data_IF_904466961650
#
_entry.id   IF_904466961650
#
_cell.length_a   1.000
_cell.length_b   1.000
_cell.length_c   1.000
_cell.angle_alpha   90.00
_cell.angle_beta   90.00
_cell.angle_gamma   90.00
#
_symmetry.space_group_name_H-M   'P 1'
#
loop_
_entity.id
_entity.type
_entity.pdbx_description
1 polymer ?
#
# COMPACT_ATOMS: atom_id res chain seq x y z
N UNK A 1 9.39 -14.83 22.09
CA UNK A 1 8.85 -13.53 20.87
C UNK A 1 9.47 -11.91 21.51
N UNK A 2 10.57 -11.69 21.32
CA UNK A 2 10.73 -10.29 21.39
C UNK A 2 9.81 -9.51 20.75
N UNK A 3 8.94 -8.31 21.85
CA UNK A 3 8.36 -7.32 21.02
C UNK A 3 9.03 -6.47 20.16
N UNK A 4 8.56 -5.65 19.02
CA UNK A 4 9.48 -5.00 18.37
C UNK A 4 8.63 -3.84 19.48
N UNK A 5 10.10 -2.98 19.86
CA UNK A 5 9.70 -1.92 20.86
C UNK A 5 9.43 -0.58 20.14
N UNK A 6 8.62 -0.46 20.24
CA UNK A 6 8.16 1.62 20.27
C UNK A 6 9.21 2.09 20.61
N UNK A 7 9.55 3.45 19.95
CA UNK A 7 10.38 4.75 20.41
C UNK A 7 9.69 5.44 21.32
N UNK A 8 10.05 6.07 22.32
CA UNK A 8 9.32 7.07 23.23
C UNK A 8 7.94 7.88 22.38
N UNK A 9 8.49 8.59 21.74
CA UNK A 9 7.66 9.28 21.17
C UNK A 9 6.51 9.00 20.65
N UNK A 10 6.74 7.85 19.40
CA UNK A 10 6.02 6.79 18.70
C UNK A 10 5.30 6.14 20.11
N UNK A 11 5.39 5.67 20.95
CA UNK A 11 4.80 5.20 22.15
C UNK A 11 3.61 6.14 22.95
N UNK A 12 3.95 7.24 22.94
CA UNK A 12 3.44 8.29 23.54
C UNK A 12 2.06 8.59 23.05
N UNK A 13 2.65 8.85 21.06
CA UNK A 13 1.84 9.46 20.00
C UNK A 13 0.43 8.15 20.20
N UNK A 14 1.44 6.56 20.27
CA UNK A 14 -0.19 5.63 20.13
C UNK A 14 -0.86 5.39 21.20
N UNK A 15 -0.20 5.75 22.55
CA UNK A 15 -0.96 5.96 23.73
C UNK A 15 -2.47 6.81 23.82
N UNK A 16 -2.18 8.33 22.82
CA UNK A 16 -3.03 9.26 23.22
C UNK A 16 -3.62 8.80 21.89
N UNK A 17 -3.58 8.38 20.96
CA UNK A 17 -4.62 8.03 20.15
C UNK A 17 -5.45 6.74 20.91
N UNK A 18 -5.15 5.52 21.17
CA UNK A 18 -6.03 4.76 22.27
C UNK A 18 -7.30 5.21 23.20
N UNK A 19 -6.23 6.53 23.86
CA UNK A 19 -6.79 7.27 24.73
C UNK A 19 -8.35 8.34 24.37
N UNK A 20 -8.09 8.53 23.39
CA UNK A 20 -8.96 9.09 22.39
C UNK A 20 -9.80 8.46 21.94
N UNK A 21 -9.92 7.08 21.56
CA UNK A 21 -11.03 5.98 21.14
C UNK A 21 -11.72 5.69 22.29
N UNK A 22 -10.72 5.62 23.31
CA UNK A 22 -12.27 5.72 24.73
C UNK A 22 -12.66 6.77 25.10
N UNK A 23 -11.92 7.91 24.68
CA UNK A 23 -12.87 9.03 25.12
C UNK A 23 -14.15 9.09 24.04
N UNK A 24 -14.01 9.48 23.13
CA UNK A 24 -14.90 9.21 21.58
C UNK A 24 -16.20 8.35 21.99
N UNK A 25 -15.72 6.99 22.51
CA UNK A 25 -16.91 5.67 22.93
C UNK A 25 -17.21 6.44 24.04
N UNK A 26 -17.40 6.96 25.40
CA UNK A 26 -17.42 7.39 26.43
C UNK A 26 -18.31 8.70 26.07
N UNK A 27 -18.47 9.36 25.04
CA UNK A 27 -18.86 10.92 24.71
C UNK A 27 -20.06 10.51 23.92
N UNK A 28 -19.74 8.93 23.02
CA UNK A 28 -20.92 8.69 22.15
C UNK A 28 -21.72 8.17 23.06
N UNK A 29 -21.51 7.18 23.78
CA UNK A 29 -22.62 6.39 25.31
C UNK A 29 -22.58 7.62 25.92
N UNK A 30 -22.68 8.54 26.37
CA UNK A 30 -23.23 9.65 26.93
C UNK A 30 -24.02 10.05 26.50
N UNK A 31 -23.97 10.77 25.06
CA UNK A 31 -25.28 11.66 24.46
C UNK A 31 -25.96 10.43 24.15
N UNK A 32 -26.06 9.12 23.65
CA UNK A 32 -27.05 7.65 23.19
C UNK A 32 -27.87 7.94 24.89
N UNK A 33 -27.21 7.97 25.81
CA UNK A 33 -28.23 7.95 26.89
C UNK A 33 -29.20 8.84 26.95
N UNK A 34 -28.37 10.46 26.60
CA UNK A 34 -29.27 11.53 26.92
C UNK A 34 -30.63 11.39 25.83
N UNK A 35 -30.35 11.20 24.79
CA UNK A 35 -31.13 11.04 23.80
C UNK A 35 -32.29 10.01 24.22
N UNK A 36 -32.14 9.16 24.65
CA UNK A 36 -33.01 7.93 25.12
C UNK A 36 -33.82 8.35 26.26
N UNK A 37 -33.04 9.58 26.85
CA UNK A 37 -33.86 9.90 28.63
C UNK A 37 -34.97 11.23 27.73
N UNK A 38 -34.31 11.89 26.61
CA UNK A 38 -35.08 12.52 25.99
C UNK A 38 -36.23 12.26 24.96
N UNK A 39 -35.86 11.18 24.79
CA UNK A 39 -37.49 9.93 24.24
C UNK A 39 -38.24 9.60 24.68
N UNK A 40 -37.94 9.17 26.12
CA UNK A 40 -38.82 8.89 27.17
C UNK A 40 -39.43 9.88 27.46
N UNK A 41 -38.85 10.87 27.40
CA UNK A 41 -39.69 12.36 28.22
C UNK A 41 -40.84 12.75 27.22
N UNK A 42 -40.25 12.61 26.03
CA UNK A 42 -41.47 13.07 24.98
C UNK A 42 -42.96 11.82 24.61
N UNK A 43 -42.19 10.49 25.05
CA UNK A 43 -43.22 9.34 25.25
C UNK A 43 -44.20 9.64 26.14
N UNK A 44 -43.70 10.42 27.06
CA UNK A 44 -44.78 10.23 28.85
C UNK A 44 -45.33 11.31 28.73
N UNK A 45 -44.93 12.42 27.69
CA UNK A 45 -45.50 13.28 28.20
C UNK A 45 -45.43 14.36 26.38
N UNK A 46 -46.32 13.68 25.44
CA UNK A 46 -46.28 14.31 24.36
C UNK A 46 -46.82 15.81 23.93
N UNK A 47 -46.99 16.31 24.88
CA UNK A 47 -47.27 18.18 24.92
C UNK A 47 -45.95 18.66 24.99
N UNK A 48 -45.15 18.09 25.10
CA UNK A 48 -43.76 18.51 24.99
C UNK A 48 -42.94 18.41 23.87
N UNK A 49 -43.41 17.71 22.73
CA UNK A 49 -42.95 16.91 21.90
C UNK A 49 -42.37 18.13 20.96
N UNK A 50 -42.91 19.26 20.51
CA UNK A 50 -42.99 20.21 19.43
C UNK A 50 -41.48 20.86 20.13
N UNK A 51 -41.35 21.05 21.12
CA UNK A 51 -39.90 22.17 22.11
C UNK A 51 -38.52 21.21 21.94
N UNK A 52 -39.35 19.44 22.16
CA UNK A 52 -37.75 18.64 22.22
C UNK A 52 -37.18 18.16 20.98
N UNK A 53 -38.32 17.74 19.82
CA UNK A 53 -38.31 17.26 18.52
C UNK A 53 -36.50 17.85 17.67
N UNK A 54 -36.22 19.18 17.89
CA UNK A 54 -35.15 20.05 17.44
C UNK A 54 -33.81 19.64 18.63
N UNK A 55 -33.95 19.64 19.46
CA UNK A 55 -33.15 19.32 20.27
C UNK A 55 -32.38 17.47 20.33
N UNK A 56 -34.05 16.67 20.26
CA UNK A 56 -33.18 15.50 19.59
C UNK A 56 -32.04 15.25 18.31
N UNK A 57 -32.99 15.78 17.28
CA UNK A 57 -32.70 16.06 15.97
C UNK A 57 -30.83 16.77 16.25
N UNK A 58 -30.66 17.76 17.22
CA UNK A 58 -29.28 18.02 17.55
C UNK A 58 -28.38 16.70 18.07
N UNK A 59 -28.82 16.28 19.25
CA UNK A 59 -28.32 15.41 19.98
C UNK A 59 -27.51 13.90 19.01
N UNK A 60 -28.77 13.56 17.76
CA UNK A 60 -28.58 12.51 16.87
C UNK A 60 -27.24 12.89 16.30
N UNK A 61 -27.75 14.07 15.32
CA UNK A 61 -26.59 14.80 14.14
C UNK A 61 -24.96 14.21 15.44
N UNK A 62 -25.17 15.13 16.84
CA UNK A 62 -23.83 14.88 17.45
C UNK A 62 -23.24 13.70 17.38
N UNK A 63 -24.63 12.73 17.97
CA UNK A 63 -24.14 11.10 18.23
C UNK A 63 -23.71 10.61 16.45
N UNK A 64 -23.64 10.79 15.50
CA UNK A 64 -23.53 10.19 14.31
C UNK A 64 -22.02 10.77 14.06
N UNK A 65 -21.41 12.09 14.88
CA UNK A 65 -20.25 12.65 14.27
C UNK A 65 -18.99 11.82 15.41
N UNK A 66 -19.67 12.23 16.36
CA UNK A 66 -19.18 10.93 17.68
C UNK A 66 -18.94 9.07 16.86
N UNK A 67 -19.65 8.74 16.72
CA UNK A 67 -19.73 7.96 16.24
C UNK A 67 -18.95 7.52 14.85
N UNK A 68 -18.76 8.44 14.16
CA UNK A 68 -18.24 8.12 12.57
C UNK A 68 -16.37 8.56 13.51
N UNK A 69 -16.18 9.35 14.39
CA UNK A 69 -15.14 9.56 14.53
C UNK A 69 -14.50 8.37 15.69
N UNK A 70 -15.40 8.04 16.89
CA UNK A 70 -15.22 7.02 17.19
C UNK A 70 -14.50 5.50 16.27
N UNK A 71 -15.39 5.32 14.96
CA UNK A 71 -14.86 4.20 14.35
C UNK A 71 -13.82 4.45 13.22
N UNK A 72 -13.01 6.04 12.87
CA UNK A 72 -12.25 6.38 12.27
C UNK A 72 -10.70 6.41 13.23
N UNK A 73 -10.58 6.47 14.26
CA UNK A 73 -9.70 6.15 15.12
C UNK A 73 -9.56 4.67 16.16
N UNK A 74 -10.83 4.26 16.05
CA UNK A 74 -10.56 2.49 15.77
C UNK A 74 -9.91 1.78 14.71
N UNK A 75 -10.48 2.23 13.45
CA UNK A 75 -9.73 1.75 12.14
C UNK A 75 -8.34 1.91 12.20
N UNK A 76 -7.64 3.10 11.97
CA UNK A 76 -6.17 3.42 12.24
C UNK A 76 -5.72 2.60 13.51
N UNK A 77 -5.77 2.89 15.00
CA UNK A 77 -5.52 2.50 15.85
C UNK A 77 -5.56 0.56 15.95
N UNK A 78 -6.41 0.18 14.91
CA UNK A 78 -6.24 -1.61 14.93
C UNK A 78 -5.36 -1.64 13.55
N UNK A 79 -5.13 -0.84 12.45
CA UNK A 79 -4.12 -1.14 11.46
C UNK A 79 -2.59 -0.75 11.92
N UNK A 80 -2.31 0.43 13.02
CA UNK A 80 -0.80 0.29 13.60
C UNK A 80 -1.02 -0.98 14.35
N UNK A 81 -1.58 -1.36 15.22
CA UNK A 81 -1.32 -1.94 16.15
C UNK A 81 -1.49 -4.02 15.62
N UNK A 82 -2.11 -3.92 14.17
CA UNK A 82 -1.94 -5.55 13.29
C UNK A 82 -0.54 -5.09 12.54
N UNK A 83 -0.10 -3.85 12.17
CA UNK A 83 1.16 -3.52 11.23
C UNK A 83 2.32 -3.46 12.76
N UNK A 84 2.23 -2.86 13.60
CA UNK A 84 3.11 -3.88 14.94
C UNK A 84 3.55 -5.55 15.45
N UNK A 85 2.18 -5.86 15.18
CA UNK A 85 2.45 -7.39 15.46
C UNK A 85 2.56 -7.68 14.51
N UNK A 86 2.63 -7.73 12.66
CA UNK A 86 3.51 -8.16 11.32
C UNK A 86 4.74 -7.84 11.42
N UNK A 87 5.43 -7.17 12.02
CA UNK A 87 6.72 -6.91 12.50
C UNK A 87 7.58 -8.14 13.32
N UNK A 88 8.46 -8.75 12.36
CA UNK A 88 8.93 -9.91 13.32
C UNK A 88 10.14 -8.87 13.53
N UNK A 89 10.83 -9.98 14.72
CA UNK A 89 11.93 -9.45 15.54
C UNK A 89 13.43 -9.24 14.86
N UNK A 90 13.09 -9.36 13.62
CA UNK A 90 14.30 -8.66 12.71
C UNK A 90 14.23 -7.00 12.41
N UNK A 91 13.50 -6.20 13.06
CA UNK A 91 13.54 -4.79 12.33
C UNK A 91 13.22 -4.32 13.66
N UNK A 92 14.26 -3.55 13.72
CA UNK A 92 13.71 -2.26 14.75
C UNK A 92 13.14 -0.50 14.43
N UNK A 93 12.76 -0.06 15.26
CA UNK A 93 12.03 1.11 15.27
C UNK A 93 12.56 2.07 15.29
N UNK A 94 13.12 3.41 13.87
CA UNK A 94 13.79 4.61 14.68
C UNK A 94 12.43 5.78 14.59
N UNK A 95 12.65 6.66 15.36
CA UNK A 95 12.44 7.70 15.39
C UNK A 95 12.99 8.62 14.03
N UNK A 96 11.87 9.49 13.31
CA UNK A 96 11.74 10.12 12.00
C UNK A 96 11.30 11.60 12.48
N UNK A 97 12.28 12.28 12.52
CA UNK A 97 12.60 13.83 12.84
C UNK A 97 11.05 14.36 12.01
N UNK A 98 9.87 15.28 12.27
CA UNK A 98 9.01 15.87 11.42
C UNK A 98 9.70 16.68 10.31
N UNK A 99 9.24 16.51 9.48
CA UNK A 99 9.50 17.59 8.34
C UNK A 99 8.93 19.15 8.32
N UNK A 100 9.21 19.64 8.86
CA UNK A 100 8.40 21.34 8.41
C UNK A 100 7.95 21.27 6.96
N UNK A 101 6.43 21.52 7.25
CA UNK A 101 5.68 21.61 5.41
C UNK A 101 5.13 23.13 5.83
N UNK A 102 5.63 23.45 4.83
CA UNK A 102 5.22 25.36 4.60
C UNK A 102 3.83 25.20 3.84
N UNK A 103 2.46 25.85 4.62
CA UNK A 103 1.33 25.85 3.93
C UNK A 103 1.56 26.85 3.18
N UNK A 104 0.87 26.91 1.72
CA UNK A 104 0.71 27.99 0.87
C UNK A 104 0.26 29.49 1.96
N UNK A 105 0.53 30.56 0.97
CA UNK A 105 -0.21 31.97 2.17
C UNK A 105 -1.67 31.99 2.06
N UNK A 106 -2.33 32.33 2.91
CA UNK A 106 -3.93 31.84 2.59
C UNK A 106 -4.49 30.69 2.87
N UNK A 107 -3.86 29.53 2.73
CA UNK A 107 -4.44 28.17 2.80
C UNK A 107 -4.53 27.61 4.45
N UNK A 108 -5.50 27.49 4.31
CA UNK A 108 -6.06 26.74 5.53
C UNK A 108 -5.72 25.11 5.92
N UNK A 109 -5.32 24.62 7.17
CA UNK A 109 -5.19 23.31 7.47
C UNK A 109 -5.18 22.16 6.54
N UNK A 110 -7.23 22.54 6.69
CA UNK A 110 -7.69 21.86 5.67
C UNK A 110 -6.95 21.59 4.71
N UNK A 111 -7.08 22.63 3.75
CA UNK A 111 -7.15 22.91 2.45
C UNK A 111 -5.14 22.30 2.00
N UNK A 112 -4.85 22.05 2.87
CA UNK A 112 -3.00 21.86 2.79
C UNK A 112 -3.40 20.33 2.67
N UNK A 113 -4.03 19.98 3.88
CA UNK A 113 -3.90 18.60 4.06
C UNK A 113 -5.15 17.77 3.06
N UNK A 114 -5.66 18.20 1.82
CA UNK A 114 -6.73 17.95 1.04
C UNK A 114 -5.78 18.07 -0.39
N UNK A 115 -4.83 18.91 -0.29
CA UNK A 115 -3.94 19.05 -1.48
C UNK A 115 -3.06 18.05 -1.43
N UNK A 116 -2.15 17.60 -0.22
CA UNK A 116 -1.61 16.34 -0.03
C UNK A 116 -2.12 15.25 -0.01
N UNK A 117 -3.17 15.17 0.20
CA UNK A 117 -3.92 13.85 0.20
C UNK A 117 -4.14 13.93 -1.65
N UNK A 118 -4.49 14.70 -2.48
CA UNK A 118 -4.46 14.50 -4.01
C UNK A 118 -3.50 13.84 -4.53
N UNK A 119 -2.61 14.70 -3.98
CA UNK A 119 -0.88 14.28 -4.55
C UNK A 119 -0.38 13.06 -4.19
N UNK A 120 -0.98 12.34 -3.31
CA UNK A 120 -0.84 10.95 -2.26
C UNK A 120 -1.67 10.28 -3.29
N UNK A 121 -2.82 10.09 -3.72
CA UNK A 121 -3.92 9.59 -4.30
C UNK A 121 -2.80 9.46 -6.10
N UNK A 122 -2.86 10.89 -6.45
CA UNK A 122 -1.84 10.74 -7.70
C UNK A 122 -0.70 10.10 -7.75
N UNK A 123 0.42 9.89 -6.98
CA UNK A 123 1.26 8.98 -6.66
C UNK A 123 0.97 7.52 -6.78
N UNK A 124 0.11 7.04 -6.08
CA UNK A 124 -0.87 6.18 -6.28
C UNK A 124 -1.30 5.41 -7.11
N UNK A 125 -1.75 6.07 -7.95
CA UNK A 125 -2.13 5.99 -9.63
C UNK A 125 -1.30 5.74 -10.71
N UNK A 126 -0.38 6.59 -10.60
CA UNK A 126 1.17 6.47 -11.17
C UNK A 126 1.82 5.89 -10.71
N UNK A 127 1.87 5.17 -9.61
CA UNK A 127 2.55 3.33 -9.40
C UNK A 127 2.00 2.47 -10.04
N UNK A 128 0.46 2.34 -10.35
CA UNK A 128 -0.28 1.49 -10.86
C UNK A 128 0.31 1.35 -12.26
N UNK A 129 0.01 2.47 -13.08
CA UNK A 129 0.68 2.81 -14.51
C UNK A 129 2.10 2.36 -14.51
N UNK A 130 2.58 2.70 -13.57
CA UNK A 130 4.62 1.91 -13.75
C UNK A 130 4.52 0.75 -13.50
N UNK A 131 3.72 0.03 -12.43
CA UNK A 131 3.54 -1.44 -12.10
C UNK A 131 3.42 -2.35 -13.58
N UNK A 132 2.23 -1.62 -14.36
CA UNK A 132 1.61 -2.25 -15.65
C UNK A 132 2.91 -1.74 -16.83
N UNK A 133 3.57 -0.72 -16.85
CA UNK A 133 4.47 -0.51 -17.75
C UNK A 133 4.91 -2.11 -19.04
N UNK A 134 5.12 -1.91 -20.31
CA UNK A 134 5.53 -2.67 -21.38
C UNK A 134 6.79 -2.62 -20.65
N UNK A 135 7.54 -3.67 -21.22
CA UNK A 135 9.30 -3.35 -21.77
C UNK A 135 9.31 -3.15 -23.19
N UNK A 136 10.43 -2.68 -23.32
CA UNK A 136 10.19 -1.75 -24.13
C UNK A 136 10.91 -2.88 -25.60
N UNK A 137 10.81 -2.74 -27.20
CA UNK A 137 10.33 -3.69 -27.78
C UNK A 137 12.01 -4.36 -27.86
N UNK A 138 13.43 -3.86 -27.81
CA UNK A 138 14.42 -4.31 -27.56
C UNK A 138 14.18 -5.18 -26.46
N UNK A 139 13.66 -4.98 -25.74
CA UNK A 139 13.83 -6.07 -24.48
C UNK A 139 13.06 -7.24 -24.60
N UNK A 140 11.75 -6.86 -25.09
CA UNK A 140 10.39 -7.85 -25.67
C UNK A 140 11.62 -9.12 -26.93
N UNK A 141 11.85 -8.67 -27.87
CA UNK A 141 12.85 -9.86 -28.40
C UNK A 141 13.93 -10.36 -27.94
N UNK A 142 15.06 -9.08 -26.62
CA UNK A 142 15.59 -10.24 -26.22
C UNK A 142 15.36 -10.92 -25.18
N UNK A 143 13.50 -11.13 -24.19
CA UNK A 143 13.16 -12.00 -23.72
C UNK A 143 12.94 -13.58 -24.95
N UNK A 144 12.04 -12.80 -25.92
CA UNK A 144 11.76 -13.60 -26.85
C UNK A 144 13.03 -14.92 -26.94
N UNK A 145 13.91 -14.22 -27.26
CA UNK A 145 15.04 -14.66 -27.66
C UNK A 145 15.63 -16.05 -26.32
N UNK A 146 15.22 -15.43 -25.56
CA UNK A 146 16.14 -16.27 -24.00
C UNK A 146 15.38 -17.53 -23.75
N UNK A 147 13.76 -16.69 -24.40
CA UNK A 147 13.12 -18.20 -23.80
C UNK A 147 13.08 -19.07 -24.69
N UNK A 148 13.28 -18.63 -26.16
CA UNK A 148 13.38 -19.84 -26.90
C UNK A 148 14.74 -20.77 -26.89
N UNK A 149 15.96 -20.04 -26.01
CA UNK A 149 17.54 -20.28 -25.74
C UNK A 149 17.23 -21.85 -24.61
N UNK A 150 16.21 -20.81 -23.83
CA UNK A 150 15.30 -21.89 -22.80
C UNK A 150 14.94 -23.06 -23.27
N UNK A 151 13.96 -22.82 -23.79
CA UNK A 151 13.52 -24.03 -24.30
C UNK A 151 14.36 -25.05 -25.09
N UNK A 152 14.94 -24.63 -26.10
CA UNK A 152 16.00 -25.33 -26.68
C UNK A 152 17.10 -26.07 -25.71
N UNK A 153 17.99 -24.89 -24.24
CA UNK A 153 18.51 -26.27 -23.39
C UNK A 153 17.73 -27.24 -23.10
N UNK A 154 16.46 -27.24 -22.80
CA UNK A 154 15.85 -28.09 -21.98
C UNK A 154 15.36 -29.38 -23.38
N UNK A 155 14.65 -28.95 -24.58
CA UNK A 155 14.91 -30.37 -25.34
C UNK A 155 15.54 -30.71 -25.95
N UNK A 156 16.81 -30.20 -25.32
CA UNK A 156 18.02 -31.00 -25.81
C UNK A 156 18.38 -32.49 -26.02
N UNK A 157 18.42 -33.71 -26.77
CA UNK A 157 18.63 -35.00 -26.08
C UNK A 157 20.01 -35.36 -25.35
N UNK A 158 19.87 -35.92 -24.47
CA UNK A 158 20.89 -36.68 -23.84
C UNK A 158 21.64 -37.65 -24.82
N UNK A 159 22.42 -37.26 -25.46
CA UNK A 159 23.67 -38.32 -26.45
C UNK A 159 24.76 -38.81 -25.78
N UNK A 160 24.34 -40.57 -25.55
CA UNK A 160 25.41 -41.52 -24.98
C UNK A 160 26.29 -42.23 -26.10
N UNK A 161 27.23 -42.37 -26.33
CA UNK A 161 28.21 -43.44 -27.07
C UNK A 161 28.68 -44.02 -26.71
N UNK A 162 28.28 -45.78 -26.68
CA UNK A 162 28.90 -46.67 -25.65
C UNK A 162 29.24 -47.63 -26.86
N UNK A 163 30.88 -48.27 -26.41
CA UNK A 163 31.37 -49.13 -27.21
C UNK A 163 30.09 -50.51 -27.99
N UNK A 164 29.67 -49.81 -29.06
CA UNK A 164 28.64 -50.94 -30.00
C UNK A 164 27.39 -50.65 -29.44
N UNK A 165 27.26 -49.51 -28.67
CA UNK A 165 25.51 -48.88 -28.72
C UNK A 165 25.33 -47.11 -28.71
N UNK A 166 24.78 -46.58 -29.57
CA UNK A 166 24.27 -45.54 -29.33
C UNK A 166 23.29 -44.97 -28.77
N UNK A 167 22.98 -44.48 -27.62
CA UNK A 167 21.83 -44.28 -26.48
C UNK A 167 21.44 -42.50 -26.77
N UNK A 168 20.16 -42.27 -27.21
CA UNK A 168 19.40 -40.63 -26.73
C UNK A 168 18.03 -41.22 -26.22
N UNK A 169 18.73 -40.05 -24.85
CA UNK A 169 17.51 -40.08 -23.86
C UNK A 169 16.84 -38.14 -23.59
N UNK A 170 15.41 -38.18 -24.02
CA UNK A 170 15.21 -37.32 -23.60
C UNK A 170 14.69 -36.88 -22.58
N UNK A 171 15.20 -35.58 -21.34
CA UNK A 171 15.07 -35.81 -20.19
C UNK A 171 13.10 -34.23 -20.01
N UNK A 172 12.79 -35.11 -20.30
CA UNK A 172 11.35 -34.59 -20.79
C UNK A 172 10.43 -34.88 -19.64
N UNK A 173 9.63 -34.00 -19.06
CA UNK A 173 8.80 -34.56 -17.69
C UNK A 173 7.10 -34.49 -18.15
N UNK A 174 6.56 -33.82 -18.92
CA UNK A 174 4.97 -34.05 -19.64
C UNK A 174 5.39 -33.49 -20.71
N UNK A 175 3.78 -34.30 -21.80
CA UNK A 175 3.85 -34.60 -23.26
C UNK A 175 3.98 -33.32 -23.70
N UNK A 176 2.93 -32.10 -23.70
CA UNK A 176 2.70 -30.69 -24.22
C UNK A 176 3.85 -30.15 -24.73
N UNK A 177 4.60 -29.82 -23.39
CA UNK A 177 5.52 -28.91 -23.13
C UNK A 177 6.88 -28.94 -23.69
N UNK A 178 7.08 -30.55 -23.72
CA UNK A 178 7.92 -31.49 -24.05
C UNK A 178 8.28 -31.18 -25.95
N UNK A 179 6.88 -31.52 -26.56
CA UNK A 179 6.96 -30.80 -27.88
C UNK A 179 7.67 -29.64 -28.07
N UNK A 180 7.03 -28.42 -27.59
CA UNK A 180 7.55 -27.24 -27.77
C UNK A 180 9.15 -27.01 -27.73
N UNK A 181 9.28 -27.59 -26.52
CA UNK A 181 11.05 -27.72 -26.13
C UNK A 181 11.77 -28.58 -27.24
N UNK A 182 11.24 -29.60 -27.57
CA UNK A 182 12.09 -30.70 -29.23
C UNK A 182 11.86 -29.29 -30.04
N UNK A 183 11.15 -28.77 -30.83
CA UNK A 183 10.42 -28.16 -31.27
C UNK A 183 11.71 -27.26 -31.52
N UNK A 184 11.46 -26.22 -30.74
CA UNK A 184 12.72 -25.32 -30.42
C UNK A 184 14.22 -26.21 -30.58
N UNK A 185 14.23 -26.89 -29.86
CA UNK A 185 15.79 -27.95 -29.88
C UNK A 185 16.20 -27.99 -31.43
N UNK A 186 15.19 -28.28 -32.56
CA UNK A 186 15.66 -28.64 -33.74
C UNK A 186 15.85 -27.33 -34.71
N UNK A 187 14.52 -26.37 -34.45
CA UNK A 187 14.87 -25.22 -35.47
C UNK A 187 14.79 -24.08 -34.29
N UNK A 188 15.95 -23.55 -33.58
CA UNK A 188 15.45 -22.37 -32.79
C UNK A 188 15.06 -21.01 -33.54
N UNK A 189 16.17 -20.92 -35.01
CA UNK A 189 16.02 -19.55 -35.21
C UNK A 189 14.85 -19.18 -35.93
N UNK A 190 13.93 -20.58 -36.78
CA UNK A 190 12.39 -20.13 -37.27
C UNK A 190 11.61 -20.17 -35.76
N UNK A 191 11.77 -20.97 -34.89
CA UNK A 191 10.91 -20.08 -33.63
C UNK A 191 10.99 -18.58 -33.60
N UNK A 192 12.20 -18.38 -32.96
CA UNK A 192 12.61 -16.86 -32.88
C UNK A 192 12.00 -15.83 -33.92
N UNK A 193 12.54 -15.87 -35.25
CA UNK A 193 11.73 -15.70 -35.72
C UNK A 193 10.04 -15.24 -36.04
N UNK A 194 9.13 -16.19 -35.57
CA UNK A 194 7.84 -16.19 -35.89
C UNK A 194 7.78 -15.27 -34.37
N UNK A 195 8.25 -15.34 -33.35
CA UNK A 195 7.91 -15.03 -32.51
C UNK A 195 8.37 -13.22 -32.26
N UNK A 196 9.32 -12.80 -32.80
CA UNK A 196 9.35 -11.44 -33.62
C UNK A 196 8.34 -10.72 -34.25
N UNK A 197 7.66 -11.81 -35.07
CA UNK A 197 6.81 -11.38 -36.06
C UNK A 197 5.38 -10.86 -35.42
N UNK A 198 5.58 -11.41 -34.54
CA UNK A 198 3.85 -11.85 -33.65
C UNK A 198 4.47 -10.87 -33.03
N UNK A 199 5.22 -10.60 -32.30
CA UNK A 199 5.89 -9.26 -30.99
C UNK A 199 5.46 -8.08 -31.98
N UNK A 200 5.93 -8.09 -33.37
CA UNK A 200 6.02 -6.71 -33.83
C UNK A 200 4.05 -6.40 -34.82
N UNK A 201 3.26 -7.52 -35.08
CA UNK A 201 2.21 -7.66 -35.24
C UNK A 201 1.30 -6.63 -33.81
N UNK A 202 2.24 -7.21 -32.45
CA UNK A 202 1.08 -6.88 -31.31
C UNK A 202 1.33 -5.44 -31.10
N UNK A 203 2.63 -5.15 -31.46
CA UNK A 203 3.04 -3.97 -31.02
C UNK A 203 2.88 -2.48 -32.32
N UNK A 204 2.45 -3.07 -33.14
CA UNK A 204 1.64 -2.18 -34.30
C UNK A 204 0.26 -2.36 -33.78
N UNK A 205 -0.69 -2.34 -32.98
CA UNK A 205 -1.81 -2.23 -32.60
C UNK A 205 -2.12 -0.90 -32.12
N UNK A 206 -3.13 -0.02 -32.61
CA UNK A 206 -3.12 1.04 -31.59
C UNK A 206 -2.93 1.56 -30.53
N UNK A 207 -4.06 0.37 -30.02
CA UNK A 207 -3.90 0.29 -28.57
C UNK A 207 -3.06 -0.13 -27.31
N UNK A 208 -1.87 -0.18 -28.39
CA UNK A 208 -0.18 -0.24 -27.66
C UNK A 208 0.81 1.13 -27.64
N UNK A 209 -0.20 2.30 -28.65
CA UNK A 209 1.18 3.38 -28.84
C UNK A 209 0.84 4.19 -27.51
N UNK A 210 -0.03 4.38 -26.96
CA UNK A 210 -0.12 4.84 -26.07
C UNK A 210 0.18 4.46 -24.45
N UNK A 211 0.71 3.50 -24.16
CA UNK A 211 1.05 2.95 -23.26
C UNK A 211 2.51 3.57 -22.69
N UNK A 212 3.09 3.05 -21.55
CA UNK A 212 4.12 3.37 -20.99
C UNK A 212 5.06 2.05 -20.85
N UNK A 213 6.06 2.25 -21.70
CA UNK A 213 7.31 1.21 -21.71
C UNK A 213 8.31 1.54 -21.05
N UNK A 214 9.11 0.85 -20.22
CA UNK A 214 9.99 1.09 -18.80
C UNK A 214 10.23 -0.37 -19.15
N UNK A 215 11.90 -0.49 -19.06
CA UNK A 215 12.86 -1.54 -18.67
C UNK A 215 12.67 -2.11 -17.19
N UNK A 216 13.16 -3.25 -16.75
CA UNK A 216 13.10 -3.69 -15.34
C UNK A 216 13.32 -2.98 -14.68
N UNK A 217 14.98 -2.30 -15.18
CA UNK A 217 15.52 -1.62 -13.96
C UNK A 217 15.25 -0.09 -13.74
N UNK A 218 14.71 0.23 -14.76
CA UNK A 218 13.72 1.36 -14.68
C UNK A 218 12.67 1.85 -13.82
N UNK A 219 11.44 0.69 -14.08
CA UNK A 219 10.46 0.39 -13.92
C UNK A 219 10.67 0.69 -11.73
N UNK A 220 11.59 -0.44 -11.54
CA UNK A 220 12.44 -0.85 -10.33
C UNK A 220 12.34 0.88 -9.75
N UNK A 221 13.63 1.24 -9.95
CA UNK A 221 13.65 3.08 -9.83
C UNK A 221 12.83 3.79 -9.60
N UNK A 222 12.07 3.68 -10.67
CA UNK A 222 10.19 4.84 -10.85
C UNK A 222 9.86 4.49 -9.86
N UNK A 223 9.51 2.83 -8.93
CA UNK A 223 8.66 2.40 -8.03
C UNK A 223 8.91 3.41 -6.72
N UNK A 224 10.26 2.45 -6.54
CA UNK A 224 11.53 2.85 -5.51
C UNK A 224 10.94 4.69 -5.22
N UNK A 225 11.24 5.27 -6.15
CA UNK A 225 11.26 6.87 -6.03
C UNK A 225 9.56 7.38 -5.70
N UNK A 226 8.82 6.68 -6.55
CA UNK A 226 7.20 7.10 -6.27
C UNK A 226 6.96 6.67 -4.72
N UNK A 227 6.85 5.31 -3.96
CA UNK A 227 7.48 5.38 -2.64
C UNK A 227 7.64 6.18 -1.94
N UNK A 228 8.60 6.82 -1.87
CA UNK A 228 9.56 7.75 -1.24
C UNK A 228 8.72 8.82 -0.92
N UNK A 229 8.64 9.52 -2.69
CA UNK A 229 7.80 10.76 -2.48
C UNK A 229 6.20 10.36 -1.49
N UNK A 230 5.80 9.52 -1.95
CA UNK A 230 4.27 9.17 -1.52
C UNK A 230 4.95 9.38 0.15
N UNK A 231 5.13 8.19 0.65
CA UNK A 231 5.46 8.13 2.11
C UNK A 231 6.22 9.35 2.69
N UNK A 232 7.05 10.73 2.20
CA UNK A 232 7.26 11.85 2.30
C UNK A 232 6.18 12.27 2.63
N UNK A 233 4.98 12.54 1.54
CA UNK A 233 3.92 13.11 1.66
C UNK A 233 3.12 12.61 2.62
N UNK A 234 3.12 11.23 3.24
CA UNK A 234 2.57 10.84 4.12
C UNK A 234 2.76 11.62 5.62
N UNK A 235 4.05 11.86 5.50
CA UNK A 235 4.94 12.54 6.79
C UNK A 235 4.13 13.45 6.70
N UNK A 236 4.34 14.45 5.82
CA UNK A 236 4.23 15.99 5.83
C UNK A 236 2.60 15.99 6.25
N UNK A 237 1.55 15.21 6.02
CA UNK A 237 0.01 15.05 6.09
C UNK A 237 -0.46 14.90 7.52
N UNK A 238 0.61 14.39 8.07
CA UNK A 238 0.93 14.00 9.63
C UNK A 238 0.88 14.95 10.24
N UNK A 239 2.14 15.42 9.85
CA UNK A 239 2.93 16.76 10.46
C UNK A 239 1.56 17.84 10.73
N UNK A 240 0.89 18.54 9.72
CA UNK A 240 -0.16 19.26 9.11
C UNK A 240 -1.14 18.91 10.36
N UNK A 241 -1.88 17.49 10.14
CA UNK A 241 -2.73 17.26 11.19
C UNK A 241 -2.19 17.93 12.86
N UNK A 242 -1.02 17.36 12.88
CA UNK A 242 -0.73 17.51 14.39
C UNK A 242 -0.99 19.01 14.92
N UNK A 243 -0.40 20.00 13.90
CA UNK A 243 -0.29 21.39 13.35
C UNK A 243 -1.57 21.95 14.17
N UNK A 244 -2.61 21.35 13.17
CA UNK A 244 -3.75 22.14 13.16
C UNK A 244 -4.62 21.97 14.03
N UNK A 245 -4.08 21.01 15.38
CA UNK A 245 -5.03 19.94 16.23
C UNK A 245 -4.04 21.04 17.44
N UNK A 246 -2.67 21.16 17.27
CA UNK A 246 -2.36 22.21 18.50
C UNK A 246 -2.11 23.83 18.29
N UNK A 247 -2.34 24.39 17.04
CA UNK A 247 -2.20 25.76 17.14
C UNK A 247 -3.33 26.07 16.67
N UNK A 248 -4.45 25.59 16.28
CA UNK A 248 -6.03 26.42 15.32
C UNK A 248 -7.09 25.22 16.60
N UNK A 249 -6.64 24.31 16.95
CA UNK A 249 -7.16 23.47 17.39
C UNK A 249 -8.77 22.77 16.78
N UNK A 250 -8.11 22.86 15.35
CA UNK A 250 -8.85 22.07 14.14
C UNK A 250 -8.45 20.38 14.56
N UNK A 251 -9.64 19.55 14.60
CA UNK A 251 -9.21 17.92 14.27
C UNK A 251 -9.84 17.57 13.05
N UNK A 252 -8.56 17.12 12.46
CA UNK A 252 -8.65 16.93 10.80
C UNK A 252 -8.43 15.25 11.44
N UNK A 253 -9.43 14.25 10.69
CA UNK A 253 -9.28 13.19 10.68
C UNK A 253 -8.41 12.36 10.02
N UNK A 254 -7.86 11.90 10.56
CA UNK A 254 -6.86 10.85 10.16
C UNK A 254 -7.32 9.91 9.13
N UNK A 255 -6.48 9.81 7.56
CA UNK A 255 -6.95 8.43 6.71
C UNK A 255 -6.90 7.23 7.38
N UNK A 256 -8.30 6.38 6.83
CA UNK A 256 -8.14 5.21 7.42
C UNK A 256 -7.25 3.82 6.66
N UNK A 257 -6.53 4.69 5.54
CA UNK A 257 -5.63 3.85 4.63
C UNK A 257 -4.29 4.96 4.57
N UNK A 258 -4.14 5.58 5.70
CA UNK A 258 -2.25 6.19 6.02
C UNK A 258 -1.81 4.94 6.42
N UNK A 259 -0.45 5.18 5.90
CA UNK A 259 0.64 3.99 7.13
C UNK A 259 0.49 4.27 7.82
N UNK A 260 0.87 3.38 9.12
CA UNK A 260 1.35 3.38 10.24
C UNK A 260 2.23 4.03 10.42
N UNK A 261 3.55 3.38 9.88
CA UNK A 261 4.78 4.51 10.17
C UNK A 261 5.04 6.22 10.19
N UNK A 262 4.15 6.31 9.01
CA UNK A 262 3.73 8.45 8.68
C UNK A 262 3.33 8.57 9.72
N UNK A 263 2.18 7.87 10.25
CA UNK A 263 1.27 8.28 11.38
C UNK A 263 1.99 8.15 12.70
N UNK A 264 2.79 7.33 13.25
CA UNK A 264 3.74 7.51 14.40
C UNK A 264 5.31 7.80 13.97
N UNK A 265 5.66 8.57 12.74
CA UNK A 265 6.74 9.00 12.95
C UNK A 265 8.00 8.34 12.93
N UNK A 266 7.89 7.15 12.48
CA UNK A 266 9.13 6.40 12.42
C UNK A 266 9.43 5.57 11.42
N UNK A 267 10.64 4.94 11.60
CA UNK A 267 11.24 4.16 10.07
C UNK A 267 11.12 3.05 10.63
N UNK A 268 10.98 1.42 9.81
CA UNK A 268 11.48 0.56 10.10
C UNK A 268 12.87 0.24 9.37
N UNK A 269 13.51 -0.06 10.20
CA UNK A 269 15.25 -0.37 9.78
C UNK A 269 15.22 -1.70 10.21
N UNK A 270 16.11 -2.76 9.49
CA UNK A 270 16.29 -4.10 9.50
C UNK A 270 17.30 -3.92 11.07
N UNK A 271 17.56 -5.09 12.35
CA UNK A 271 18.11 -4.90 13.49
C UNK A 271 19.28 -5.65 12.95
N UNK A 272 20.42 -4.48 13.28
CA UNK A 272 21.77 -4.64 13.23
C UNK A 272 21.91 -6.64 14.26
N UNK A 273 22.36 -7.69 13.90
CA UNK A 273 22.10 -9.04 14.13
C UNK A 273 23.61 -8.92 15.04
N UNK A 274 23.91 -8.37 15.91
CA UNK A 274 24.61 -8.53 17.09
C UNK A 274 24.87 -9.86 17.17
N UNK A 275 26.37 -10.03 16.30
CA UNK A 275 26.80 -11.32 16.52
C UNK A 275 27.41 -11.31 17.63
N UNK A 276 27.14 -12.32 18.83
CA UNK A 276 27.76 -12.39 20.29
C UNK A 276 28.76 -12.71 19.90
N UNK A 277 30.20 -11.94 19.97
CA UNK A 277 31.34 -13.04 20.09
C UNK A 277 31.51 -13.51 21.76
N UNK A 278 31.57 -14.88 21.32
CA UNK A 278 31.46 -16.05 21.98
C UNK A 278 32.60 -16.09 22.75
#
# INVERSE_FOLDING_TARGET
>A
MTRTTLPPIANAKFAAMLDEVETAQTSAVSVQRRIKGMEDQVRNNPASASDMEPELARQRARLGQLQSRQIDLTHVTTAISTWLMQLGSGYDLRDVPPRSYERYDGETYIEAVDRIRRNVADFRSSKASVQHARLPDADLFEAADAYVEALRAKGRPEVRLDPGALSIKFRLEGYAADAVALLAWLDPDTMKARLHLDIEERLSQPAEADRLYMSLAERELALLDIEARALAQEREEEQLICEALSMENTDIPRRRNAPPGAILGVEVVRAERKLSAA
#
